data_IF_989660197718
#
_entry.id   IF_989660197718
#
_cell.length_a   1.000
_cell.length_b   1.000
_cell.length_c   1.000
_cell.angle_alpha   90.00
_cell.angle_beta   90.00
_cell.angle_gamma   90.00
#
_symmetry.space_group_name_H-M   'P 1'
#
loop_
_entity.id
_entity.type
_entity.pdbx_description
1 polymer ?
#
# COMPACT_ATOMS: atom_id res chain seq x y z
N UNK A 1 0.51 26.08 10.75
CA UNK A 1 1.01 24.62 11.61
C UNK A 1 -0.10 24.08 11.20
N UNK A 2 0.63 22.77 10.51
CA UNK A 2 -0.32 21.90 10.37
C UNK A 2 -1.07 21.07 11.21
N UNK A 3 -2.16 20.98 11.57
CA UNK A 3 -2.57 20.17 12.42
C UNK A 3 -2.80 19.12 12.61
N UNK A 4 -2.33 18.09 13.77
CA UNK A 4 -1.91 16.63 13.86
C UNK A 4 -3.80 16.13 13.43
N UNK A 5 -3.18 14.35 13.38
CA UNK A 5 -4.34 13.88 12.89
C UNK A 5 -4.95 13.88 14.49
N UNK A 6 -4.73 13.84 15.73
CA UNK A 6 -5.09 13.63 16.92
C UNK A 6 -6.30 14.89 17.15
N UNK A 7 -5.65 16.19 16.82
CA UNK A 7 -6.21 17.58 16.90
C UNK A 7 -7.60 17.57 16.57
N UNK A 8 -7.42 17.24 14.65
CA UNK A 8 -8.57 17.00 14.04
C UNK A 8 -9.22 16.26 14.38
N UNK A 9 -9.21 14.89 14.25
CA UNK A 9 -9.99 13.87 14.86
C UNK A 9 -11.03 14.41 16.67
N UNK A 10 -10.09 14.76 17.44
CA UNK A 10 -11.05 15.28 18.26
C UNK A 10 -11.87 16.26 18.35
N UNK A 11 -11.69 17.25 17.12
CA UNK A 11 -12.61 18.33 16.62
C UNK A 11 -13.84 17.64 16.05
N UNK A 12 -13.56 16.57 15.40
CA UNK A 12 -14.65 15.57 14.83
C UNK A 12 -15.69 14.95 15.61
N UNK A 13 -15.03 14.84 16.79
CA UNK A 13 -15.57 13.69 18.18
C UNK A 13 -16.61 14.53 18.87
N UNK A 14 -16.05 15.83 19.12
CA UNK A 14 -16.86 17.38 19.37
C UNK A 14 -17.85 17.93 18.13
N UNK A 15 -18.22 16.93 17.31
CA UNK A 15 -19.12 17.68 16.66
C UNK A 15 -19.42 18.50 15.17
N UNK A 16 -17.28 19.02 15.30
CA UNK A 16 -17.39 19.92 13.58
C UNK A 16 -16.81 18.52 12.67
N UNK A 17 -18.11 18.01 11.79
CA UNK A 17 -18.10 17.13 10.80
C UNK A 17 -17.14 18.02 9.87
N UNK A 18 -16.88 19.06 9.56
CA UNK A 18 -16.04 20.12 8.51
C UNK A 18 -14.43 19.15 8.59
N UNK A 19 -14.34 19.18 9.91
CA UNK A 19 -12.80 18.87 10.46
C UNK A 19 -12.47 17.20 10.09
N UNK A 20 -13.14 16.54 9.61
CA UNK A 20 -13.77 15.28 8.68
C UNK A 20 -13.38 15.49 7.75
N UNK A 21 -13.47 16.54 6.53
CA UNK A 21 -13.21 16.89 5.06
C UNK A 21 -11.49 17.05 5.09
N UNK A 22 -11.35 17.18 6.39
CA UNK A 22 -10.02 17.79 6.38
C UNK A 22 -9.08 16.78 6.64
N UNK A 23 -9.37 15.63 7.57
CA UNK A 23 -8.60 14.33 7.62
C UNK A 23 -8.77 13.48 6.12
N UNK A 24 -9.77 13.63 5.30
CA UNK A 24 -9.92 12.95 4.03
C UNK A 24 -8.82 12.95 3.02
N UNK A 25 -8.61 14.99 3.16
CA UNK A 25 -8.14 15.40 2.01
C UNK A 25 -7.06 15.20 2.11
N UNK A 26 -6.31 14.77 3.74
CA UNK A 26 -4.68 14.90 4.51
C UNK A 26 -4.52 13.48 3.62
N UNK A 27 -5.61 12.11 3.78
CA UNK A 27 -4.77 10.48 3.62
C UNK A 27 -5.07 10.69 2.34
N UNK A 28 -6.31 11.04 1.64
CA UNK A 28 -7.16 10.74 0.32
C UNK A 28 -5.94 9.78 -0.84
N UNK A 29 -5.09 10.94 -1.48
CA UNK A 29 -3.98 10.71 -1.89
C UNK A 29 -3.07 8.60 -1.86
N UNK A 30 -2.87 8.87 -0.35
CA UNK A 30 -2.21 8.06 -0.15
C UNK A 30 -2.80 6.39 -0.19
N UNK A 31 -4.33 6.71 0.50
CA UNK A 31 -4.89 5.63 0.51
C UNK A 31 -5.75 5.54 -1.17
N UNK A 32 -5.82 6.53 -2.08
CA UNK A 32 -6.31 6.23 -3.47
C UNK A 32 -4.53 5.11 -3.97
N UNK A 33 -3.69 5.74 -4.21
CA UNK A 33 -2.71 4.94 -4.31
C UNK A 33 -2.39 3.55 -3.92
N UNK A 34 -3.26 3.35 -2.60
CA UNK A 34 -2.57 1.61 -2.36
C UNK A 34 -4.60 0.65 -2.76
N UNK A 35 -5.23 1.59 -3.03
CA UNK A 35 -6.48 1.37 -3.36
C UNK A 35 -6.77 0.53 -4.99
N UNK A 36 -5.44 1.70 -5.69
CA UNK A 36 -5.37 1.08 -7.25
C UNK A 36 -4.33 0.21 -6.74
N UNK A 37 -4.04 0.06 -6.18
CA UNK A 37 -2.72 -1.12 -6.14
C UNK A 37 -3.58 -2.50 -5.85
N UNK A 38 -3.91 -2.51 -5.06
CA UNK A 38 -5.29 -3.63 -4.49
C UNK A 38 -6.07 -3.81 -5.94
N UNK A 39 -6.98 -3.24 -6.34
CA UNK A 39 -7.96 -3.47 -7.40
C UNK A 39 -7.86 -3.30 -8.71
N UNK A 40 -6.60 -2.43 -9.28
CA UNK A 40 -6.01 -2.13 -10.78
C UNK A 40 -7.29 -1.85 -11.34
N UNK A 41 -8.14 -1.19 -11.19
CA UNK A 41 -8.81 -0.14 -11.60
C UNK A 41 -9.27 0.98 -10.33
N UNK A 42 -9.19 2.28 -11.78
CA UNK A 42 -9.01 3.25 -10.65
C UNK A 42 -11.03 3.70 -10.20
N UNK A 43 -11.75 3.47 -11.14
CA UNK A 43 -13.00 3.48 -10.95
C UNK A 43 -13.36 2.57 -9.24
N UNK A 44 -13.28 1.18 -9.48
CA UNK A 44 -13.22 0.39 -8.49
C UNK A 44 -12.79 1.19 -7.34
N UNK A 45 -11.26 1.48 -7.33
CA UNK A 45 -10.52 2.59 -6.25
C UNK A 45 -11.34 3.47 -5.59
N UNK A 46 -11.89 4.53 -6.76
CA UNK A 46 -13.00 5.25 -6.05
C UNK A 46 -14.02 4.96 -5.24
N UNK A 47 -14.64 4.07 -5.56
CA UNK A 47 -16.02 3.30 -4.77
C UNK A 47 -15.16 2.86 -3.38
N UNK A 48 -14.54 2.11 -3.64
CA UNK A 48 -13.99 1.39 -2.63
C UNK A 48 -13.27 2.49 -0.94
N UNK A 49 -13.13 3.59 -1.98
CA UNK A 49 -12.42 4.63 -1.01
C UNK A 49 -13.53 5.41 -0.35
N UNK A 50 -14.62 5.68 -1.22
CA UNK A 50 -15.85 6.31 -0.59
C UNK A 50 -16.41 5.29 0.33
N UNK A 51 -16.97 3.97 0.00
CA UNK A 51 -17.15 3.27 1.53
C UNK A 51 -16.09 2.98 2.98
N UNK A 52 -14.80 3.16 2.26
CA UNK A 52 -13.51 3.60 3.62
C UNK A 52 -13.77 4.21 4.47
N UNK A 53 -14.03 5.53 3.58
CA UNK A 53 -14.07 7.42 4.30
C UNK A 53 -15.38 7.19 5.01
N UNK A 54 -16.27 6.52 4.70
CA UNK A 54 -18.13 6.52 5.52
C UNK A 54 -17.67 5.49 6.49
N UNK A 55 -16.71 4.40 6.39
CA UNK A 55 -16.27 3.58 7.64
C UNK A 55 -15.81 4.23 8.64
N UNK A 56 -14.54 4.73 7.98
CA UNK A 56 -13.50 5.12 9.01
C UNK A 56 -14.70 6.52 9.90
N UNK A 57 -15.60 7.31 8.93
CA UNK A 57 -16.38 8.36 10.10
C UNK A 57 -16.69 7.69 10.91
N UNK A 58 -17.56 6.38 11.08
CA UNK A 58 -18.34 5.69 11.53
C UNK A 58 -17.84 5.13 13.01
N UNK A 59 -16.50 4.70 12.62
CA UNK A 59 -15.57 4.37 14.14
C UNK A 59 -14.89 4.72 14.38
N UNK A 60 -14.55 6.22 13.89
CA UNK A 60 -14.07 7.10 14.72
C UNK A 60 -14.13 6.82 16.34
N UNK A 61 -15.58 6.78 16.24
CA UNK A 61 -15.47 6.98 18.04
C UNK A 61 -15.03 5.91 18.53
N UNK A 62 -14.41 5.03 18.13
CA UNK A 62 -14.27 3.72 18.58
C UNK A 62 -12.95 3.47 18.75
N UNK A 63 -11.93 4.67 17.88
CA UNK A 63 -10.47 4.27 17.62
C UNK A 63 -9.74 4.88 18.78
N UNK A 64 -8.92 3.98 19.50
CA UNK A 64 -8.55 3.74 20.76
C UNK A 64 -7.09 3.83 20.56
N UNK A 65 -6.37 4.64 19.77
CA UNK A 65 -5.28 4.88 19.26
C UNK A 65 -3.92 4.37 19.92
N UNK A 66 -4.74 2.63 19.65
CA UNK A 66 -3.47 1.40 20.01
C UNK A 66 -2.18 1.43 18.67
N UNK A 67 -2.90 2.65 17.16
CA UNK A 67 -2.04 2.67 16.49
C UNK A 67 -1.72 3.83 16.01
N UNK A 68 -0.96 4.58 15.48
CA UNK A 68 -1.06 5.49 14.38
C UNK A 68 -2.32 5.38 13.74
N UNK A 69 -3.13 6.92 13.54
CA UNK A 69 -4.38 6.88 12.96
C UNK A 69 -4.29 6.45 11.40
N UNK A 70 -3.03 7.13 10.31
CA UNK A 70 -2.43 6.01 9.21
C UNK A 70 -3.18 4.83 9.68
N UNK A 71 -2.01 4.23 10.56
CA UNK A 71 -2.23 2.72 10.39
C UNK A 71 -3.55 1.45 10.20
N UNK A 72 -4.13 2.46 11.53
CA UNK A 72 -5.94 1.96 11.56
C UNK A 72 -6.98 2.35 10.01
N UNK A 73 -6.61 3.61 9.29
CA UNK A 73 -6.89 3.81 8.19
C UNK A 73 -6.66 3.08 7.14
N UNK A 74 -5.47 2.51 6.60
CA UNK A 74 -5.02 1.52 5.96
C UNK A 74 -5.44 0.54 6.44
N UNK A 75 -5.44 0.25 7.61
CA UNK A 75 -5.97 -1.40 7.38
C UNK A 75 -7.67 -1.60 7.11
N UNK A 76 -8.31 -0.43 7.74
CA UNK A 76 -9.83 -0.48 6.71
C UNK A 76 -9.85 -0.22 5.08
N UNK A 77 -8.82 0.35 4.32
CA UNK A 77 -9.08 0.40 2.91
C UNK A 77 -8.11 -0.72 2.77
N UNK A 78 -7.53 -1.49 3.47
CA UNK A 78 -6.93 -2.70 2.57
C UNK A 78 -8.05 -3.87 2.71
N UNK A 79 -9.20 -4.17 4.13
CA UNK A 79 -10.34 -4.69 4.19
C UNK A 79 -11.05 -4.35 3.02
N UNK A 80 -11.52 -3.17 2.34
CA UNK A 80 -12.42 -2.90 2.14
C UNK A 80 -11.66 -3.32 0.32
N UNK A 81 -10.80 -2.79 -0.26
CA UNK A 81 -10.68 -3.17 -1.23
C UNK A 81 -10.33 -4.40 -1.63
N UNK A 82 -9.11 -5.61 -0.59
CA UNK A 82 -9.84 -6.36 -0.67
C UNK A 82 -11.09 -7.76 -1.05
N UNK A 83 -11.84 -7.10 -0.12
CA UNK A 83 -13.32 -7.21 -0.36
C UNK A 83 -14.02 -7.28 -1.47
N UNK A 84 -13.68 -5.94 -2.07
CA UNK A 84 -14.36 -5.46 -3.26
C UNK A 84 -13.62 -6.65 -4.25
N UNK A 85 -12.65 -6.87 -4.54
CA UNK A 85 -11.64 -7.57 -5.06
C UNK A 85 -11.86 -9.18 -5.37
N UNK A 86 -12.29 -9.51 -3.73
CA UNK A 86 -13.47 -11.06 -3.71
C UNK A 86 -14.67 -11.08 -4.24
N UNK A 87 -15.19 -10.07 -4.20
CA UNK A 87 -16.48 -9.59 -4.86
C UNK A 87 -16.81 -10.19 -6.22
N UNK A 88 -15.87 -9.02 -7.10
CA UNK A 88 -15.62 -9.45 -8.85
C UNK A 88 -15.32 -10.99 -9.20
N UNK A 89 -14.57 -11.68 -8.56
CA UNK A 89 -13.78 -13.26 -8.97
C UNK A 89 -12.45 -12.77 -9.51
N UNK A 90 -11.81 -11.78 -9.40
CA UNK A 90 -10.87 -11.07 -10.07
C UNK A 90 -9.61 -12.30 -8.40
N UNK A 91 -9.13 -13.28 -9.16
CA UNK A 91 -8.24 -13.35 -8.56
C UNK A 91 -7.19 -13.34 -7.57
N UNK A 92 -7.67 -12.21 -6.45
CA UNK A 92 -6.73 -11.35 -5.72
C UNK A 92 -7.41 -12.59 -4.47
N UNK A 93 -6.84 -13.88 -4.80
CA UNK A 93 -6.50 -14.55 -4.00
C UNK A 93 -5.40 -14.52 -3.06
N UNK A 94 -5.73 -13.57 -1.75
CA UNK A 94 -5.10 -13.59 -0.99
C UNK A 94 -4.86 -14.86 -0.43
N UNK A 95 -4.29 -16.32 -1.02
CA UNK A 95 -3.88 -17.26 -0.72
C UNK A 95 -2.52 -17.16 0.31
N UNK A 96 -2.88 -16.98 1.72
CA UNK A 96 -2.03 -16.96 2.64
C UNK A 96 -1.27 -17.75 2.72
N UNK A 97 -1.65 -19.16 1.87
CA UNK A 97 -0.73 -20.05 1.50
C UNK A 97 0.18 -20.08 0.10
N UNK A 98 0.77 -19.40 -0.84
CA UNK A 98 1.29 -19.68 -1.89
C UNK A 98 2.19 -20.40 -1.59
N UNK A 99 2.60 -21.57 -1.96
CA UNK A 99 3.41 -22.54 -2.08
C UNK A 99 4.93 -21.99 -2.68
N UNK A 100 4.92 -20.58 -3.44
CA UNK A 100 6.16 -19.90 -3.68
C UNK A 100 6.69 -19.24 -2.46
N UNK A 101 6.10 -18.89 -1.51
CA UNK A 101 6.12 -18.25 -0.15
C UNK A 101 6.96 -18.95 0.82
N UNK A 102 7.23 -19.94 0.69
CA UNK A 102 7.36 -20.71 1.20
C UNK A 102 9.13 -21.08 1.22
N UNK A 103 9.76 -21.16 -0.66
CA UNK A 103 10.57 -21.42 -1.48
C UNK A 103 11.44 -19.91 -1.07
N UNK A 104 10.50 -18.70 -1.09
CA UNK A 104 11.68 -17.57 -0.88
C UNK A 104 11.73 -17.68 0.77
N UNK A 105 11.46 -18.05 1.43
CA UNK A 105 11.86 -17.92 3.26
C UNK A 105 13.47 -18.68 3.49
N UNK A 106 13.76 -19.40 2.58
CA UNK A 106 14.64 -20.23 2.48
C UNK A 106 16.34 -18.69 1.84
N UNK A 107 15.77 -18.11 0.91
CA UNK A 107 17.03 -16.85 0.44
C UNK A 107 17.09 -15.69 1.27
N UNK A 108 15.91 -15.47 2.42
CA UNK A 108 15.78 -13.71 2.81
C UNK A 108 17.04 -14.31 4.21
N UNK A 109 17.84 -14.79 4.42
CA UNK A 109 18.92 -14.82 5.56
C UNK A 109 19.84 -13.78 5.12
N UNK A 110 20.21 -12.98 3.80
CA UNK A 110 21.03 -11.70 3.87
C UNK A 110 20.24 -10.43 4.20
N UNK A 111 20.56 -9.72 4.74
CA UNK A 111 20.20 -8.85 5.12
C UNK A 111 20.15 -7.34 4.45
N UNK A 112 20.77 -7.54 3.14
CA UNK A 112 20.49 -5.82 1.97
C UNK A 112 18.58 -5.71 1.91
N UNK A 113 18.32 -5.27 2.77
CA UNK A 113 17.60 -4.74 2.32
C UNK A 113 16.63 -3.64 1.60
N UNK A 114 18.04 -2.99 0.91
CA UNK A 114 17.94 -1.92 0.30
C UNK A 114 19.37 -1.77 -1.02
N UNK A 115 18.93 -1.75 -2.32
CA UNK A 115 19.82 -1.49 -3.03
C UNK A 115 19.34 0.23 -3.00
N UNK A 116 20.25 0.96 -3.17
CA UNK A 116 20.16 2.52 -3.16
C UNK A 116 19.81 2.96 -4.46
N UNK A 117 18.63 2.96 -4.63
CA UNK A 117 18.05 3.28 -6.29
C UNK A 117 18.29 5.18 -6.05
N UNK A 118 19.66 6.03 -6.77
CA UNK A 118 19.52 7.01 -6.58
C UNK A 118 18.78 7.26 -8.31
N UNK A 119 17.60 8.03 -7.77
CA UNK A 119 16.81 8.59 -8.64
C UNK A 119 17.76 10.04 -9.52
N UNK A 120 18.54 10.05 -10.10
CA UNK A 120 19.19 11.04 -11.28
C UNK A 120 18.55 11.51 -12.21
N UNK A 121 17.13 11.02 -12.73
CA UNK A 121 16.47 11.55 -13.64
C UNK A 121 14.90 11.42 -13.77
N UNK A 122 14.21 12.24 -14.31
CA UNK A 122 12.74 12.23 -14.03
C UNK A 122 12.61 11.11 -14.93
N UNK A 123 12.71 10.75 -16.07
CA UNK A 123 12.09 9.18 -17.13
C UNK A 123 12.75 8.59 -16.31
N UNK A 124 13.96 8.01 -15.60
CA UNK A 124 14.02 7.46 -14.72
C UNK A 124 12.61 7.31 -13.57
N UNK A 125 12.02 8.24 -12.68
CA UNK A 125 10.66 8.30 -12.28
C UNK A 125 10.03 7.62 -12.28
N UNK A 126 10.24 8.43 -14.08
CA UNK A 126 8.75 7.81 -14.66
C UNK A 126 9.08 6.03 -14.92
N UNK A 127 9.82 5.84 -15.03
CA UNK A 127 10.00 4.26 -15.98
C UNK A 127 9.47 3.45 -14.04
N UNK A 128 10.26 3.73 -13.20
CA UNK A 128 10.20 3.16 -11.64
C UNK A 128 8.12 3.19 -11.26
N UNK A 129 7.77 4.54 -11.57
CA UNK A 129 6.37 4.56 -11.42
C UNK A 129 5.73 3.35 -12.52
N UNK A 130 5.53 3.62 -13.52
CA UNK A 130 5.29 2.43 -14.43
C UNK A 130 5.10 1.20 -14.20
N UNK A 131 6.42 0.94 -13.48
CA UNK A 131 6.72 -0.57 -13.41
C UNK A 131 6.45 -1.11 -12.25
N UNK A 132 6.43 -0.14 -11.64
CA UNK A 132 5.60 -0.86 -10.02
C UNK A 132 3.95 -0.78 -9.97
N UNK A 133 2.99 -0.30 -10.60
CA UNK A 133 1.86 -0.19 -11.65
C UNK A 133 1.50 -1.50 -12.11
N UNK A 134 2.59 -2.30 -12.45
CA UNK A 134 2.68 -3.41 -13.24
C UNK A 134 2.91 -4.24 -12.50
N UNK A 135 3.19 -4.11 -10.69
CA UNK A 135 3.45 -5.53 -10.22
C UNK A 135 2.11 -6.11 -9.74
N UNK A 136 2.14 -7.49 -9.63
CA UNK A 136 0.73 -8.19 -8.91
C UNK A 136 0.73 -7.58 -7.50
N UNK A 137 -1.00 -7.18 -7.83
CA UNK A 137 -1.53 -6.82 -6.64
C UNK A 137 -0.77 -7.49 -5.20
N UNK A 138 -0.63 -8.51 -4.68
CA UNK A 138 -0.18 -9.65 -3.70
C UNK A 138 1.64 -8.36 -3.34
N UNK A 139 1.78 -8.23 -3.98
CA UNK A 139 3.76 -7.84 -3.86
C UNK A 139 3.50 -6.10 -4.13
N UNK A 140 2.54 -5.62 -4.82
CA UNK A 140 2.70 -4.19 -5.00
C UNK A 140 2.15 -3.66 -3.95
N UNK A 141 0.77 -4.45 -3.33
CA UNK A 141 0.43 -3.69 -1.98
C UNK A 141 1.41 -3.99 -0.87
N UNK A 142 2.28 -4.77 -0.27
CA UNK A 142 3.34 -4.68 0.50
C UNK A 142 3.88 -3.77 0.34
N UNK A 143 4.96 -3.83 -1.47
CA UNK A 143 6.09 -2.84 -1.96
C UNK A 143 5.02 -1.59 -1.70
N UNK A 144 4.11 -1.07 -1.74
CA UNK A 144 3.66 0.45 -1.88
C UNK A 144 3.48 0.98 -0.52
N UNK A 145 3.17 0.03 0.70
CA UNK A 145 3.21 -0.03 2.48
C UNK A 145 4.11 0.46 2.90
N UNK A 146 5.41 -0.68 2.34
CA UNK A 146 6.75 -0.22 2.85
C UNK A 146 7.47 1.23 2.40
N UNK A 147 7.24 1.39 0.79
CA UNK A 147 8.18 2.29 0.09
C UNK A 147 7.42 3.17 0.18
N UNK A 148 5.67 3.45 -0.33
CA UNK A 148 5.25 4.53 -0.43
C UNK A 148 4.50 5.41 0.54
N UNK A 149 4.83 4.43 1.89
CA UNK A 149 3.70 4.89 2.48
C UNK A 149 5.00 5.31 4.27
N UNK A 150 5.94 4.44 4.10
CA UNK A 150 7.30 4.79 4.59
C UNK A 150 6.64 3.85 6.03
N UNK A 151 6.06 2.70 5.66
CA UNK A 151 5.52 1.96 7.13
C UNK A 151 6.70 1.07 7.47
N UNK A 152 7.03 0.28 8.64
CA UNK A 152 7.20 -0.49 9.59
C UNK A 152 6.64 -1.67 8.91
N UNK A 153 7.25 -2.96 9.05
CA UNK A 153 7.38 -4.22 9.00
C UNK A 153 5.91 -4.50 9.79
N UNK A 154 6.11 -4.39 11.10
CA UNK A 154 5.04 -4.43 12.10
C UNK A 154 3.68 -3.68 11.43
N UNK A 155 3.84 -2.64 11.45
CA UNK A 155 2.43 -2.03 10.93
C UNK A 155 2.09 -2.29 9.65
N UNK A 156 2.56 -2.83 8.61
CA UNK A 156 2.35 -3.90 7.57
C UNK A 156 1.34 -4.53 8.06
N UNK A 157 2.07 -5.90 9.19
CA UNK A 157 1.52 -7.05 9.72
C UNK A 157 0.32 -6.26 10.31
N UNK A 158 -0.01 -5.22 11.05
CA UNK A 158 -1.45 -4.70 11.35
C UNK A 158 -2.31 -4.42 10.34
N UNK A 159 -1.86 -3.65 8.98
CA UNK A 159 -2.84 -3.28 8.15
C UNK A 159 -3.45 -4.61 7.64
N UNK A 160 -2.25 -5.55 7.26
CA UNK A 160 -3.07 -6.67 6.57
C UNK A 160 -3.45 -7.84 6.85
N UNK A 161 -3.04 -8.26 8.33
CA UNK A 161 -3.16 -9.01 8.82
C UNK A 161 -2.36 -10.68 8.42
N UNK A 162 -1.31 -10.18 7.48
CA UNK A 162 -0.12 -11.40 7.06
C UNK A 162 0.45 -11.66 8.03
N UNK A 163 1.62 -12.67 7.95
CA UNK A 163 2.42 -12.71 8.90
C UNK A 163 3.91 -12.19 8.54
N UNK A 164 4.71 -11.81 9.37
CA UNK A 164 5.85 -10.70 9.03
C UNK A 164 6.69 -11.61 8.11
N UNK A 165 6.84 -12.90 8.38
CA UNK A 165 7.68 -14.12 7.24
C UNK A 165 7.42 -13.45 5.88
N UNK A 166 6.09 -13.72 5.67
CA UNK A 166 5.54 -13.45 4.20
C UNK A 166 5.33 -11.59 4.01
N UNK A 167 5.30 -10.93 4.51
CA UNK A 167 5.39 -9.69 4.17
C UNK A 167 7.06 -9.33 4.16
N UNK A 168 7.94 -9.66 4.53
CA UNK A 168 8.85 -9.78 4.00
C UNK A 168 9.73 -10.33 2.41
N UNK A 169 9.02 -11.55 2.17
CA UNK A 169 9.11 -12.56 1.40
C UNK A 169 8.32 -11.41 0.24
N UNK A 170 6.83 -10.98 0.07
CA UNK A 170 6.28 -10.35 -0.69
C UNK A 170 7.34 -8.94 -1.28
N UNK A 171 7.76 -8.00 -0.30
CA UNK A 171 8.63 -6.64 -0.06
C UNK A 171 9.66 -7.50 -1.55
N UNK A 172 10.53 -8.66 -0.97
CA UNK A 172 11.68 -9.19 -1.49
C UNK A 172 11.08 -9.51 -2.77
N UNK A 173 10.27 -9.99 -3.06
CA UNK A 173 9.27 -10.34 -4.34
C UNK A 173 9.00 -9.29 -5.41
N UNK A 174 8.79 -8.43 -4.87
CA UNK A 174 8.28 -7.08 -5.56
C UNK A 174 9.54 -6.35 -5.71
N UNK A 175 10.55 -6.04 -5.27
CA UNK A 175 11.50 -5.67 -5.77
C UNK A 175 12.62 -6.57 -6.52
N UNK A 176 12.66 -7.73 -6.46
CA UNK A 176 13.06 -8.75 -7.51
C UNK A 176 12.48 -8.34 -9.05
N UNK A 177 10.88 -8.27 -8.99
CA UNK A 177 10.42 -7.93 -9.72
C UNK A 177 10.58 -6.74 -10.57
N UNK A 178 10.69 -5.71 -9.99
CA UNK A 178 11.09 -4.32 -10.37
C UNK A 178 12.06 -4.41 -10.99
N UNK A 179 13.36 -4.98 -10.03
CA UNK A 179 14.79 -4.73 -10.71
C UNK A 179 14.96 -5.80 -12.39
N UNK A 180 14.47 -6.74 -12.57
CA UNK A 180 14.15 -7.40 -13.55
C UNK A 180 13.35 -5.83 -14.57
N UNK A 181 12.41 -5.81 -14.38
CA UNK A 181 11.31 -5.07 -15.28
C UNK A 181 12.17 -3.63 -15.93
N UNK A 182 13.13 -2.73 -14.89
CA UNK A 182 13.87 -1.62 -14.90
C UNK A 182 15.32 -2.01 -15.36
N UNK A 183 15.93 -3.16 -15.55
CA UNK A 183 17.01 -3.84 -16.37
C UNK A 183 16.69 -4.21 -17.72
N UNK A 184 15.36 -4.57 -17.92
CA UNK A 184 14.80 -4.82 -19.30
C UNK A 184 14.72 -3.62 -20.03
N UNK A 185 14.42 -2.59 -19.66
CA UNK A 185 13.48 -0.93 -19.97
C UNK A 185 14.95 -0.31 -20.30
N UNK A 186 15.75 -0.68 -19.60
CA UNK A 186 17.22 0.61 -19.83
C UNK A 186 18.00 -0.37 -20.52
N UNK A 187 18.13 -1.81 -20.77
CA UNK A 187 18.76 -2.47 -21.93
C UNK A 187 17.83 -2.30 -23.25
N UNK A 188 16.47 -1.57 -23.63
CA UNK A 188 16.30 -1.80 -24.39
C UNK A 188 16.15 -0.07 -25.08
N UNK A 189 16.47 0.49 -24.56
CA UNK A 189 16.88 2.20 -24.51
C UNK A 189 17.71 2.22 -25.30
N UNK A 190 18.96 1.48 -24.70
CA UNK A 190 20.51 1.34 -24.93
C UNK A 190 20.48 0.96 -26.56
N UNK A 191 19.27 -0.16 -26.63
CA UNK A 191 19.86 -0.73 -27.87
C UNK A 191 18.76 0.42 -29.29
N UNK A 192 18.88 1.21 -28.77
CA UNK A 192 17.54 2.06 -29.79
C UNK A 192 18.47 3.74 -30.71
N UNK A 193 19.72 3.62 -29.51
CA UNK A 193 20.34 4.77 -29.59
C UNK A 193 21.71 4.17 -30.87
#
# INVERSE_FOLDING_TARGET
MSDTDKEIIQRVLEGDIRSFGILVDKHKAKAMTLAVRILKNRQDAEEALQDTFVRVYRALPSFEWRSSFSTWLYRIVYNTCVTAAGKKGEAFRLSLDTEGDHEAKKEIVSNELLPDIQLESSEFEDIVREEVEKLPPLYGSAFTLFVIQEMSLEEIVQVTGIPLGTVKVRIFRARGLLREAIAKRMDFALAEE
#
